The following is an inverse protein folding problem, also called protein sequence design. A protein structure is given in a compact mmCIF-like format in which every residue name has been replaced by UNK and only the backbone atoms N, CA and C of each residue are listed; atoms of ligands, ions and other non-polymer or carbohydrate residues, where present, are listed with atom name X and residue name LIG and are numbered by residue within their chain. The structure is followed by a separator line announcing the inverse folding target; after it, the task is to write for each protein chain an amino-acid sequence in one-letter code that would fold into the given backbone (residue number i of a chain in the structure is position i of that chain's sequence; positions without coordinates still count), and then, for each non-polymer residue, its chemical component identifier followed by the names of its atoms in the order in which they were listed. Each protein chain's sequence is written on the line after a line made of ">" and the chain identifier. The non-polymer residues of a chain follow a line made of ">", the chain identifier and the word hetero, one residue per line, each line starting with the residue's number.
data_IF_133075409763
#
_entry.id   IF_133075409763
#
_cell.length_a   1.000
_cell.length_b   1.000
_cell.length_c   1.000
_cell.angle_alpha   90.00
_cell.angle_beta   90.00
_cell.angle_gamma   90.00
#
_symmetry.space_group_name_H-M   'P 1'
#
loop_
_entity.id
_entity.type
_entity.pdbx_description
1 polymer ?
#
# COMPACT_ATOMS: atom_id res chain seq x y z
N UNK A 1 18.73 33.28 -21.38
CA UNK A 1 19.14 32.07 -19.99
C UNK A 1 20.01 32.55 -19.12
N UNK A 2 19.89 32.97 -18.03
CA UNK A 2 20.49 33.21 -16.85
C UNK A 2 20.31 32.57 -15.64
N UNK A 3 21.22 31.86 -15.20
CA UNK A 3 21.06 30.50 -14.54
C UNK A 3 21.37 30.77 -13.10
N UNK A 4 21.51 32.01 -13.17
CA UNK A 4 21.80 32.55 -11.33
C UNK A 4 20.44 33.77 -11.13
N UNK A 5 19.56 33.77 -11.76
CA UNK A 5 18.27 34.59 -11.86
C UNK A 5 17.42 34.09 -10.92
N UNK A 6 16.36 34.43 -9.36
CA UNK A 6 16.07 34.62 -9.13
C UNK A 6 14.76 35.70 -9.44
N UNK A 7 13.57 34.99 -9.55
CA UNK A 7 12.01 36.26 -9.23
C UNK A 7 11.04 35.61 -7.84
N UNK A 8 11.30 36.37 -7.81
CA UNK A 8 9.91 36.20 -6.34
C UNK A 8 9.05 36.88 -6.66
N UNK A 9 7.98 36.05 -6.88
CA UNK A 9 6.61 36.49 -7.19
C UNK A 9 6.00 37.07 -5.65
N UNK A 10 5.65 38.17 -4.77
CA UNK A 10 4.41 38.64 -3.90
C UNK A 10 3.21 38.91 -4.44
N UNK A 11 2.78 38.22 -5.42
CA UNK A 11 1.56 38.51 -5.95
C UNK A 11 1.51 37.10 -6.63
N UNK A 12 -0.20 36.60 -7.18
CA UNK A 12 -0.39 36.34 -8.17
C UNK A 12 0.12 36.46 -9.70
N UNK A 13 0.07 35.17 -9.97
CA UNK A 13 1.24 34.66 -11.09
C UNK A 13 -0.34 34.57 -12.42
N UNK A 14 -0.39 35.42 -13.08
CA UNK A 14 -1.19 35.04 -14.37
C UNK A 14 -0.29 34.79 -15.64
N UNK A 15 -0.16 34.04 -15.83
CA UNK A 15 0.63 32.98 -17.43
C UNK A 15 -0.27 33.12 -18.56
N UNK A 16 -0.56 34.05 -19.63
CA UNK A 16 -1.18 34.07 -20.86
C UNK A 16 -0.22 34.24 -21.75
N UNK A 17 1.09 33.45 -21.61
CA UNK A 17 1.99 33.46 -22.52
C UNK A 17 2.93 32.30 -22.43
N UNK A 18 4.22 31.92 -23.08
CA UNK A 18 4.66 31.27 -23.29
C UNK A 18 5.75 31.41 -21.77
N UNK A 19 5.61 30.40 -20.84
CA UNK A 19 6.73 30.52 -19.54
C UNK A 19 7.60 29.36 -18.75
N UNK A 20 8.58 29.31 -20.07
CA UNK A 20 8.85 27.59 -20.44
C UNK A 20 10.32 27.79 -20.70
N UNK A 21 11.09 28.50 -20.53
CA UNK A 21 12.68 28.76 -20.62
C UNK A 21 13.42 29.58 -19.74
N UNK A 22 12.65 29.31 -18.54
CA UNK A 22 13.57 29.58 -17.54
C UNK A 22 14.66 28.65 -16.97
N UNK A 23 15.70 28.98 -16.43
CA UNK A 23 16.58 28.17 -15.91
C UNK A 23 17.25 28.81 -14.72
N UNK A 24 16.27 29.46 -13.90
CA UNK A 24 16.81 30.00 -12.18
C UNK A 24 15.66 29.52 -11.35
N UNK A 25 15.41 30.50 -10.08
CA UNK A 25 14.97 30.16 -8.92
C UNK A 25 12.89 30.76 -9.07
N UNK A 26 12.28 30.82 -9.28
CA UNK A 26 11.19 31.04 -8.98
C UNK A 26 10.15 30.77 -7.74
N UNK A 27 10.34 31.77 -7.25
CA UNK A 27 9.87 31.64 -5.47
C UNK A 27 8.58 32.64 -5.43
N UNK A 28 7.46 31.83 -4.67
CA UNK A 28 6.32 32.43 -4.41
C UNK A 28 6.62 33.09 -2.74
N UNK A 29 6.37 33.95 -1.92
CA UNK A 29 6.35 34.56 -0.70
C UNK A 29 5.25 35.52 -0.16
N UNK A 30 4.71 34.86 0.36
CA UNK A 30 3.52 35.42 1.03
C UNK A 30 3.35 35.24 2.63
N UNK A 31 3.35 36.31 3.60
CA UNK A 31 2.98 36.31 5.10
C UNK A 31 1.76 35.93 5.73
N UNK A 32 1.12 35.93 4.51
CA UNK A 32 -0.83 35.43 5.07
C UNK A 32 -1.75 35.15 4.05
N UNK A 33 -2.18 36.08 2.72
CA UNK A 33 -2.63 35.54 2.09
C UNK A 33 -2.01 34.43 1.22
N UNK A 34 -3.09 33.66 0.88
CA UNK A 34 -2.68 32.96 -0.38
C UNK A 34 -2.37 33.61 -1.73
N UNK A 35 -1.42 32.69 -2.47
CA UNK A 35 -1.17 33.05 -3.74
C UNK A 35 -2.09 32.46 -5.06
N UNK A 36 -2.51 32.99 -6.19
CA UNK A 36 -3.08 31.88 -7.39
C UNK A 36 -1.72 32.07 -8.30
N UNK A 37 -1.72 30.71 -9.01
CA UNK A 37 -1.28 30.22 -10.50
C UNK A 37 -2.40 30.28 -11.39
N UNK A 38 -2.50 31.56 -12.06
CA UNK A 38 -3.82 31.23 -13.14
C UNK A 38 -3.02 31.58 -14.03
N UNK A 39 -4.24 31.76 -15.84
CA UNK A 39 -3.25 31.97 -17.00
C UNK A 39 -3.82 30.55 -18.07
N UNK A 40 -4.01 31.05 -19.31
CA UNK A 40 -4.12 30.25 -20.88
C UNK A 40 -2.94 29.23 -20.39
N UNK A 41 -1.54 29.49 -20.00
CA UNK A 41 -0.94 28.48 -20.18
C UNK A 41 -0.09 28.05 -19.04
N UNK A 42 0.24 26.78 -19.19
CA UNK A 42 1.13 26.18 -18.09
C UNK A 42 2.38 26.42 -17.17
N UNK A 43 2.84 27.24 -16.90
CA UNK A 43 4.45 27.55 -16.37
C UNK A 43 5.17 26.17 -16.43
N UNK A 44 6.13 26.39 -17.16
CA UNK A 44 7.58 25.52 -17.08
C UNK A 44 8.35 25.97 -15.87
N UNK A 45 8.29 26.37 -14.90
CA UNK A 45 9.55 26.35 -13.97
C UNK A 45 10.85 24.86 -14.00
N UNK A 46 12.01 25.91 -13.65
CA UNK A 46 13.19 25.08 -13.24
C UNK A 46 13.29 24.73 -12.15
N UNK A 47 13.54 25.68 -11.20
CA UNK A 47 13.33 25.88 -9.68
C UNK A 47 12.45 26.23 -9.39
N UNK A 48 11.45 25.78 -8.40
CA UNK A 48 10.34 26.21 -7.35
C UNK A 48 10.83 26.54 -6.27
N UNK A 49 10.53 27.98 -5.40
CA UNK A 49 10.74 28.08 -3.84
C UNK A 49 9.00 28.32 -3.70
N UNK A 50 8.36 27.80 -2.53
CA UNK A 50 7.10 28.29 -1.78
C UNK A 50 6.87 28.28 -0.39
N UNK A 51 7.36 29.63 -0.72
CA UNK A 51 7.32 30.24 1.32
C UNK A 51 5.78 31.30 1.52
N UNK A 52 4.56 30.37 1.48
CA UNK A 52 3.41 31.41 1.15
C UNK A 52 2.59 30.70 2.32
N UNK A 53 2.37 30.93 3.03
CA UNK A 53 1.82 30.58 4.92
C UNK A 53 0.38 30.55 4.02
N UNK A 54 -0.69 31.16 3.30
CA UNK A 54 -1.77 30.70 2.80
C UNK A 54 -1.99 29.47 1.91
N UNK A 55 -0.69 29.16 1.27
CA UNK A 55 -0.73 28.21 0.43
C UNK A 55 -0.47 28.62 -0.96
N UNK A 56 -0.16 28.25 -1.88
CA UNK A 56 -0.33 28.49 -3.25
C UNK A 56 -1.16 27.76 -4.38
N UNK A 57 -2.71 28.28 -4.95
CA UNK A 57 -3.34 27.71 -4.87
C UNK A 57 -3.47 28.20 -6.91
N UNK A 58 -3.25 26.58 -7.53
CA UNK A 58 -3.17 26.70 -8.73
C UNK A 58 -4.31 26.63 -9.63
N UNK A 59 -4.84 27.17 -10.36
CA UNK A 59 -6.11 26.97 -11.58
C UNK A 59 -5.58 26.79 -12.53
N UNK A 60 -4.90 26.73 -12.65
CA UNK A 60 -3.69 26.22 -14.04
C UNK A 60 -2.51 25.30 -13.39
N UNK A 61 -2.36 24.02 -14.31
CA UNK A 61 -1.33 22.72 -13.43
C UNK A 61 0.06 24.04 -14.08
N UNK A 62 0.88 23.43 -12.88
CA UNK A 62 2.62 23.71 -12.72
C UNK A 62 3.51 22.29 -13.58
N UNK A 63 4.52 22.52 -14.14
CA UNK A 63 5.35 21.73 -14.53
C UNK A 63 6.70 22.35 -13.53
N UNK A 64 8.23 21.44 -13.15
CA UNK A 64 9.07 21.68 -12.82
C UNK A 64 10.04 20.45 -13.12
N UNK A 65 11.17 20.94 -13.68
CA UNK A 65 12.14 20.76 -14.23
C UNK A 65 13.33 19.76 -13.57
N UNK A 66 13.30 20.55 -11.89
CA UNK A 66 14.79 20.31 -11.66
C UNK A 66 14.07 20.07 -9.80
N UNK A 67 14.11 21.11 -9.27
CA UNK A 67 13.26 21.33 -7.86
C UNK A 67 12.41 22.17 -7.21
N UNK A 68 11.71 21.50 -6.22
CA UNK A 68 10.55 22.37 -5.75
C UNK A 68 10.74 22.14 -3.93
N UNK A 69 11.42 23.45 -3.75
CA UNK A 69 11.31 24.05 -2.09
C UNK A 69 10.28 24.48 -1.72
N UNK A 70 9.62 23.35 -0.36
CA UNK A 70 8.55 23.30 0.67
C UNK A 70 9.02 24.25 1.34
N UNK A 71 8.87 25.43 1.48
CA UNK A 71 9.07 26.09 2.38
C UNK A 71 7.90 26.01 3.73
N UNK A 72 7.05 26.89 3.11
CA UNK A 72 6.19 27.31 4.06
C UNK A 72 4.51 27.46 3.33
N UNK A 73 3.56 26.45 3.67
CA UNK A 73 2.11 26.59 2.71
C UNK A 73 2.27 25.70 1.63
N UNK A 74 0.91 25.27 1.54
CA UNK A 74 0.65 24.07 0.88
C UNK A 74 0.40 24.53 -0.62
N UNK A 75 0.93 23.51 -1.39
CA UNK A 75 0.11 23.51 -3.54
C UNK A 75 -0.92 23.31 -2.88
N UNK A 76 -1.95 24.06 -3.58
CA UNK A 76 -3.48 23.66 -3.57
C UNK A 76 -4.12 23.23 -4.38
N UNK A 77 -4.43 22.51 -5.25
CA UNK A 77 -5.41 22.61 -6.41
C UNK A 77 -6.72 21.69 -6.08
N UNK A 78 -7.82 22.41 -7.02
CA UNK A 78 -9.15 21.71 -6.95
C UNK A 78 -9.00 19.99 -6.65
N UNK A 79 -9.83 19.15 -5.78
CA UNK A 79 -9.36 17.58 -5.12
C UNK A 79 -10.74 17.13 -6.00
N UNK A 80 -11.70 18.02 -6.35
CA UNK A 80 -12.98 17.38 -6.93
C UNK A 80 -12.52 16.66 -9.23
N UNK A 81 -10.86 17.17 -8.96
CA UNK A 81 -10.60 16.75 -10.46
C UNK A 81 -9.17 16.34 -10.97
N UNK A 82 -8.39 16.14 -11.70
CA UNK A 82 -7.16 15.58 -11.68
C UNK A 82 -6.52 16.35 -12.66
N UNK A 83 -7.42 17.50 -13.41
CA UNK A 83 -7.56 18.22 -14.51
C UNK A 83 -5.82 19.59 -14.02
N UNK A 84 -5.61 20.32 -12.77
CA UNK A 84 -4.83 20.81 -12.26
C UNK A 84 -4.30 19.95 -11.69
N UNK A 85 -2.38 20.49 -11.59
CA UNK A 85 -1.98 19.54 -10.58
C UNK A 85 -0.18 20.29 -10.86
N UNK A 86 0.58 19.97 -9.47
CA UNK A 86 2.21 20.22 -9.47
C UNK A 86 2.46 18.96 -10.29
N UNK A 87 3.51 19.11 -10.84
CA UNK A 87 4.53 18.24 -11.87
C UNK A 87 5.95 17.88 -11.67
N UNK A 88 6.42 17.22 -11.26
CA UNK A 88 7.57 16.88 -11.32
C UNK A 88 8.54 16.45 -12.55
N UNK A 89 8.77 16.99 -13.39
CA UNK A 89 9.22 15.83 -15.14
C UNK A 89 10.25 15.34 -14.39
N UNK A 90 10.55 14.56 -15.39
CA UNK A 90 12.08 13.43 -15.72
C UNK A 90 12.64 13.50 -14.81
N UNK A 91 14.08 14.07 -14.23
CA UNK A 91 14.66 13.98 -12.89
C UNK A 91 14.05 14.58 -11.47
N UNK A 92 13.54 15.66 -11.52
CA UNK A 92 12.97 16.69 -10.71
C UNK A 92 12.70 16.03 -9.31
N UNK A 93 12.79 17.10 -8.79
CA UNK A 93 12.47 16.25 -6.83
C UNK A 93 12.04 17.14 -6.15
N UNK A 94 11.55 17.29 -4.82
CA UNK A 94 11.51 18.24 -4.05
C UNK A 94 12.17 18.56 -3.00
N UNK A 95 11.56 19.05 -1.82
CA UNK A 95 12.64 19.49 -0.18
C UNK A 95 11.56 19.81 0.49
N UNK A 96 11.87 19.43 2.16
CA UNK A 96 10.78 20.43 2.97
C UNK A 96 9.33 20.18 3.08
N UNK A 97 8.62 19.02 2.84
CA UNK A 97 7.71 18.69 2.84
C UNK A 97 7.79 18.16 4.39
N UNK A 98 6.14 18.58 4.96
CA UNK A 98 5.65 18.81 6.38
C UNK A 98 4.35 18.58 6.51
N UNK A 99 3.65 18.95 7.35
CA UNK A 99 2.98 18.72 7.79
C UNK A 99 1.53 20.21 7.32
N UNK A 100 2.66 20.76 6.88
CA UNK A 100 2.45 22.52 6.68
C UNK A 100 3.34 22.71 5.33
N UNK A 101 3.25 21.92 4.83
CA UNK A 101 3.96 22.32 3.23
C UNK A 101 4.14 21.27 2.72
N UNK A 102 2.84 21.18 1.88
CA UNK A 102 2.81 19.80 1.20
C UNK A 102 2.13 20.37 0.15
N UNK A 103 1.77 19.12 -1.06
CA UNK A 103 0.51 19.44 -2.24
C UNK A 103 -1.26 18.78 -1.32
N UNK A 104 -1.97 19.64 -1.49
CA UNK A 104 -3.43 19.51 -0.62
C UNK A 104 -4.20 19.48 -2.22
N UNK A 105 -4.04 18.67 -2.88
CA UNK A 105 -4.68 18.19 -3.85
C UNK A 105 -3.65 17.35 -4.96
N UNK A 106 -4.03 16.98 -6.44
CA UNK A 106 -3.05 16.42 -7.29
C UNK A 106 -1.53 17.14 -7.56
N UNK A 107 -0.81 16.30 -7.27
CA UNK A 107 0.38 16.34 -7.72
C UNK A 107 0.40 15.37 -8.70
N UNK A 108 1.63 15.31 -9.91
CA UNK A 108 2.02 14.64 -10.60
C UNK A 108 3.79 14.15 -10.84
N UNK A 109 3.54 13.05 -11.38
CA UNK A 109 5.30 13.08 -12.28
C UNK A 109 5.06 12.65 -13.81
N UNK A 110 5.91 12.79 -14.48
CA UNK A 110 6.10 12.38 -16.28
C UNK A 110 7.51 12.25 -15.97
N UNK A 111 7.53 10.99 -16.93
CA UNK A 111 8.83 10.16 -17.22
C UNK A 111 9.71 9.36 -16.52
N UNK A 112 9.10 8.90 -14.74
CA UNK A 112 9.85 8.39 -13.99
C UNK A 112 9.14 7.08 -14.10
N UNK A 113 9.65 6.25 -13.40
CA UNK A 113 9.59 4.72 -12.64
C UNK A 113 8.85 4.52 -11.24
N UNK A 114 9.36 5.16 -10.20
CA UNK A 114 9.39 6.08 -9.10
C UNK A 114 9.51 6.97 -8.62
N UNK A 115 8.48 7.28 -7.71
CA UNK A 115 8.31 8.71 -6.75
C UNK A 115 7.60 8.07 -5.44
N UNK A 116 7.94 9.84 -4.45
CA UNK A 116 7.12 9.71 -3.61
C UNK A 116 6.37 11.00 -3.38
N UNK A 117 4.68 10.93 -3.44
CA UNK A 117 4.22 12.25 -3.81
C UNK A 117 3.90 12.73 -2.28
N UNK A 118 4.26 13.98 -1.88
CA UNK A 118 4.15 14.96 -1.12
C UNK A 118 2.75 15.62 -0.66
N UNK A 119 1.66 14.50 -0.86
CA UNK A 119 0.56 14.90 -0.80
C UNK A 119 -0.11 14.64 0.77
N UNK A 120 -0.94 15.29 1.12
CA UNK A 120 -1.97 15.60 2.14
C UNK A 120 -2.89 15.94 1.85
N UNK A 121 -3.47 16.39 3.54
CA UNK A 121 -4.74 17.51 3.35
C UNK A 121 -4.71 17.90 4.85
N UNK A 122 -4.94 19.66 4.51
CA UNK A 122 -4.87 20.11 5.98
C UNK A 122 -3.36 20.03 7.03
N UNK A 123 -3.58 19.57 7.88
CA UNK A 123 -2.18 19.51 9.18
C UNK A 123 -1.66 18.22 9.23
N UNK A 124 -1.92 17.40 7.68
CA UNK A 124 -1.94 15.40 7.40
C UNK A 124 -1.34 16.05 6.24
N UNK A 125 0.54 15.14 6.27
CA UNK A 125 1.25 14.62 5.13
C UNK A 125 0.83 13.24 5.52
N UNK A 126 0.30 13.09 3.89
CA UNK A 126 0.21 11.60 3.77
C UNK A 126 0.72 10.82 2.06
N UNK A 127 2.19 10.44 2.22
CA UNK A 127 2.91 10.44 1.37
C UNK A 127 2.73 9.30 0.85
N UNK A 128 2.23 9.20 -0.64
CA UNK A 128 1.94 8.11 -1.29
C UNK A 128 3.31 7.49 -2.06
N UNK A 129 3.77 6.56 -1.93
CA UNK A 129 5.05 6.16 -3.08
C UNK A 129 4.46 5.03 -3.76
N UNK A 130 5.70 5.12 -5.15
CA UNK A 130 5.25 4.38 -6.49
C UNK A 130 6.57 3.79 -7.18
N UNK A 131 6.50 2.48 -7.36
CA UNK A 131 7.91 1.95 -8.17
C UNK A 131 7.04 1.11 -8.97
N UNK A 132 7.14 1.53 -10.55
CA UNK A 132 6.48 1.18 -11.61
C UNK A 132 7.68 0.16 -12.16
N UNK A 133 7.01 -1.04 -12.73
CA UNK A 133 7.80 -2.14 -13.98
C UNK A 133 8.56 -1.39 -14.78
N UNK A 134 8.04 -0.13 -15.49
CA UNK A 134 8.79 0.85 -16.51
C UNK A 134 8.45 2.13 -16.04
N UNK A 135 9.10 3.16 -17.22
CA UNK A 135 8.56 4.19 -16.88
C UNK A 135 7.32 4.80 -17.23
N UNK A 136 6.39 5.61 -16.51
CA UNK A 136 5.45 6.20 -16.84
C UNK A 136 5.51 7.68 -17.10
N UNK A 137 4.78 7.50 -18.70
CA UNK A 137 4.64 8.95 -19.19
C UNK A 137 3.69 9.77 -18.05
N UNK A 138 2.87 9.90 -17.79
CA UNK A 138 2.59 10.47 -16.20
C UNK A 138 1.90 9.96 -15.50
N UNK A 139 1.90 10.42 -13.96
CA UNK A 139 1.27 9.65 -12.83
C UNK A 139 0.90 11.06 -12.04
N UNK A 140 -0.58 10.92 -11.71
CA UNK A 140 -1.51 11.81 -11.02
C UNK A 140 -1.69 11.26 -9.07
N UNK A 141 -1.91 11.55 -8.33
CA UNK A 141 -1.78 11.34 -6.70
C UNK A 141 -2.36 12.63 -6.42
N UNK A 142 -3.68 12.21 -5.51
CA UNK A 142 -4.04 13.03 -4.22
C UNK A 142 -4.54 12.48 -3.46
N UNK A 143 -4.17 13.08 -2.04
CA UNK A 143 -5.03 11.93 -0.70
C UNK A 143 -6.26 13.12 -0.29
N UNK A 144 -6.94 12.12 0.46
CA UNK A 144 -8.43 12.52 0.88
C UNK A 144 -8.53 12.13 2.28
N UNK A 145 -8.84 12.62 3.40
CA UNK A 145 -9.29 12.65 4.93
C UNK A 145 -11.19 12.39 4.61
N UNK A 146 -11.22 11.40 4.06
CA UNK A 146 -12.69 11.59 3.47
C UNK A 146 -13.24 9.98 3.99
N UNK A 147 -14.57 9.88 4.51
CA UNK A 147 -14.89 8.65 4.19
C UNK A 147 -15.69 7.75 2.81
N UNK A 148 -14.93 7.14 2.45
CA UNK A 148 -14.91 6.82 0.56
C UNK A 148 -16.84 6.27 0.95
N UNK A 149 -17.55 6.01 2.26
CA UNK A 149 -19.15 5.25 1.99
C UNK A 149 -19.68 6.88 1.51
N UNK A 150 -18.94 8.27 1.19
CA UNK A 150 -19.60 9.54 1.32
C UNK A 150 -18.94 10.37 0.64
N UNK A 151 -17.99 10.47 -0.08
CA UNK A 151 -17.11 11.47 -0.62
C UNK A 151 -17.55 12.73 -1.16
N UNK A 152 -17.79 13.46 -0.95
CA UNK A 152 -18.36 14.73 -0.57
C UNK A 152 -17.72 15.95 -2.33
N UNK A 153 -16.08 15.69 -2.34
CA UNK A 153 -15.55 15.88 -2.68
C UNK A 153 -15.18 15.27 -4.42
N UNK A 154 -15.80 14.08 -4.33
CA UNK A 154 -16.22 13.37 -5.25
C UNK A 154 -17.14 12.77 -6.15
N UNK A 155 -18.69 13.29 -5.30
CA UNK A 155 -19.38 12.98 -5.28
C UNK A 155 -20.19 11.89 -5.51
N UNK A 156 -19.44 10.95 -5.19
CA UNK A 156 -19.29 9.44 -5.24
C UNK A 156 -18.85 8.94 -4.34
N UNK A 157 -19.91 7.72 -4.09
CA UNK A 157 -20.03 6.84 -3.01
C UNK A 157 -19.09 5.33 -3.20
N UNK A 158 -18.56 4.93 -2.66
CA UNK A 158 -17.94 3.71 -2.55
C UNK A 158 -18.14 2.80 -1.65
N UNK A 159 -19.04 1.79 -1.82
CA UNK A 159 -19.62 1.02 -0.56
C UNK A 159 -18.59 0.10 -0.19
N UNK A 160 -17.80 0.90 1.12
CA UNK A 160 -16.81 -0.67 1.79
C UNK A 160 -17.49 -1.51 2.07
N UNK A 161 -18.71 -2.00 2.01
CA UNK A 161 -19.59 -3.67 1.91
C UNK A 161 -18.99 -4.32 0.61
N UNK A 162 -19.45 -3.40 -0.60
CA UNK A 162 -18.91 -4.00 -1.75
C UNK A 162 -18.03 -4.20 -2.19
N UNK A 163 -17.58 -5.79 -2.06
CA UNK A 163 -16.01 -6.07 -2.02
C UNK A 163 -16.20 -7.53 -2.87
N UNK A 164 -15.17 -8.20 -3.47
CA UNK A 164 -14.75 -8.99 -3.77
C UNK A 164 -14.98 -10.42 -3.57
N UNK A 165 -14.27 -9.95 -2.33
CA UNK A 165 -14.64 -11.15 -0.94
C UNK A 165 -14.83 -10.96 0.35
N UNK A 166 -15.75 -11.27 0.76
CA UNK A 166 -16.52 -10.96 2.45
C UNK A 166 -15.13 -10.84 3.30
N UNK A 167 -13.75 -11.57 3.45
CA UNK A 167 -12.61 -11.54 3.86
C UNK A 167 -12.37 -10.10 3.60
N UNK A 168 -12.43 -9.37 3.19
CA UNK A 168 -11.43 -8.04 3.42
C UNK A 168 -12.10 -7.35 4.30
N UNK A 169 -11.40 -6.60 5.02
CA UNK A 169 -12.19 -5.00 5.42
C UNK A 169 -11.71 -3.72 4.82
N UNK A 170 -12.06 -2.53 5.00
CA UNK A 170 -12.14 -1.48 4.00
C UNK A 170 -12.35 -0.08 4.69
N UNK A 171 -10.93 0.55 4.78
CA UNK A 171 -11.31 1.73 5.76
C UNK A 171 -12.01 2.05 5.12
N UNK A 172 -12.95 3.18 6.01
CA UNK A 172 -13.68 4.35 5.94
C UNK A 172 -13.53 5.60 6.44
N UNK A 173 -12.57 5.64 6.07
CA UNK A 173 -11.48 6.85 7.07
C UNK A 173 -10.91 7.60 6.41
N UNK A 174 -10.05 7.18 4.93
CA UNK A 174 -9.35 8.01 4.37
C UNK A 174 -8.85 7.54 2.78
N UNK A 175 -9.19 7.84 1.73
CA UNK A 175 -8.01 7.03 0.38
C UNK A 175 -7.34 8.02 -0.55
N UNK A 176 -6.73 7.23 -1.12
CA UNK A 176 -5.75 8.12 -1.93
C UNK A 176 -6.60 7.93 -3.73
N UNK A 177 -6.20 8.92 -4.42
CA UNK A 177 -6.42 8.74 -6.07
C UNK A 177 -4.93 8.49 -6.48
N UNK A 178 -4.94 7.52 -7.20
CA UNK A 178 -3.78 6.99 -8.24
C UNK A 178 -4.21 6.77 -9.68
N UNK A 179 -3.41 7.75 -10.43
CA UNK A 179 -3.72 7.51 -11.82
C UNK A 179 -2.62 7.03 -12.43
N UNK A 180 -2.26 6.30 -13.28
CA UNK A 180 -1.12 5.71 -13.54
C UNK A 180 -1.43 4.27 -15.04
N UNK A 181 -0.79 4.04 -16.02
CA UNK A 181 -0.43 3.09 -16.69
C UNK A 181 -0.16 2.03 -16.71
N UNK A 182 0.98 1.95 -15.85
CA UNK A 182 2.13 0.88 -15.86
C UNK A 182 1.91 0.35 -14.46
N UNK A 183 2.10 -1.11 -14.77
CA UNK A 183 1.79 -2.11 -13.43
C UNK A 183 3.24 -1.21 -12.47
N UNK A 184 2.71 -1.06 -10.95
CA UNK A 184 3.02 -0.45 -9.78
C UNK A 184 2.74 -1.04 -8.63
N UNK A 185 4.24 -1.04 -8.22
CA UNK A 185 3.69 -1.47 -6.52
C UNK A 185 3.42 0.30 -5.87
N UNK A 186 2.25 0.49 -5.14
CA UNK A 186 2.57 1.29 -4.58
C UNK A 186 2.28 1.25 -2.54
N UNK A 187 2.57 2.21 -1.86
CA UNK A 187 3.02 2.22 -0.94
C UNK A 187 1.88 2.93 -0.12
N UNK A 188 1.09 2.79 0.75
CA UNK A 188 0.76 3.59 1.20
C UNK A 188 1.04 3.61 3.38
N UNK A 189 0.78 4.94 4.13
CA UNK A 189 1.22 5.44 5.50
C UNK A 189 0.11 5.28 5.95
N UNK A 190 0.02 4.99 6.98
CA UNK A 190 -0.64 5.43 8.16
C UNK A 190 -0.06 5.88 9.47
N UNK A 191 -1.19 6.77 10.34
CA UNK A 191 -0.75 7.14 11.98
C UNK A 191 -1.81 6.95 12.72
N UNK A 192 -1.99 7.39 13.84
CA UNK A 192 -3.05 7.62 14.64
C UNK A 192 -4.81 7.87 14.25
N UNK A 193 -4.76 8.85 13.18
CA UNK A 193 -6.04 8.73 12.79
C UNK A 193 -6.52 8.06 11.49
N UNK A 194 -5.93 7.08 11.36
CA UNK A 194 -5.84 6.04 9.57
C UNK A 194 -7.23 5.29 10.59
N UNK A 195 -6.92 4.63 11.99
CA UNK A 195 -7.81 3.94 12.88
C UNK A 195 -7.88 2.50 12.11
N UNK A 196 -6.49 2.45 11.33
CA UNK A 196 -5.89 0.58 11.51
C UNK A 196 -6.63 -0.48 11.73
N UNK A 197 -6.66 -0.54 13.03
CA UNK A 197 -6.84 -1.06 14.54
C UNK A 197 -8.42 -1.87 14.03
N UNK A 198 -9.08 -1.14 13.51
CA UNK A 198 -10.49 -1.68 12.89
C UNK A 198 -10.58 -2.69 11.78
N UNK A 199 -8.97 -2.64 10.94
CA UNK A 199 -8.78 -3.73 9.94
C UNK A 199 -8.49 -5.04 10.32
N UNK A 200 -7.65 -4.53 11.25
CA UNK A 200 -6.98 -6.37 11.92
C UNK A 200 -6.33 -6.29 12.98
N UNK A 201 -6.21 -7.65 13.47
CA UNK A 201 -5.52 -7.38 14.84
C UNK A 201 -3.69 -7.34 14.70
N UNK A 202 -3.28 -8.08 13.78
CA UNK A 202 -1.79 -8.02 13.11
C UNK A 202 -1.49 -7.05 12.07
N UNK A 203 0.21 -6.46 12.33
CA UNK A 203 0.23 -5.57 10.70
C UNK A 203 0.17 -6.58 9.46
N UNK A 204 0.20 -7.62 9.53
CA UNK A 204 0.09 -9.02 8.39
C UNK A 204 -1.35 -8.95 7.65
N UNK A 205 -2.22 -8.42 8.64
CA UNK A 205 -3.90 -8.59 7.88
C UNK A 205 -3.90 -7.34 7.13
N UNK A 206 -3.08 -5.98 7.60
CA UNK A 206 -3.25 -4.64 6.76
C UNK A 206 -3.08 -5.20 5.23
N UNK A 207 -3.25 -4.33 4.26
CA UNK A 207 -3.51 -4.51 2.56
C UNK A 207 -3.59 -3.49 2.15
N UNK A 208 -3.23 -3.24 0.83
CA UNK A 208 -4.11 -2.39 -0.01
C UNK A 208 -4.66 -2.95 -0.70
N UNK A 209 -6.17 -2.36 -0.53
CA UNK A 209 -7.26 -2.21 -1.31
C UNK A 209 -7.74 -0.92 -2.18
N UNK A 210 -8.37 -1.86 -3.47
CA UNK A 210 -8.85 -0.83 -4.81
C UNK A 210 -10.18 -1.10 -4.82
N UNK A 211 -11.14 0.13 -5.45
CA UNK A 211 -12.33 0.11 -5.78
C UNK A 211 -11.94 0.07 -7.46
N UNK A 212 -12.72 -1.47 -7.81
CA UNK A 212 -12.09 -1.59 -9.23
C UNK A 212 -13.20 -1.00 -10.31
N UNK A 213 -12.76 -0.33 -11.20
CA UNK A 213 -13.63 0.44 -12.15
C UNK A 213 -14.73 -0.78 -12.86
N UNK A 214 -13.84 -1.32 -13.29
CA UNK A 214 -14.15 -2.85 -13.89
C UNK A 214 -15.32 -3.48 -13.12
N UNK A 215 -15.47 -4.09 -12.06
CA UNK A 215 -16.06 -4.93 -11.16
C UNK A 215 -16.71 -4.04 -10.43
N UNK A 216 -16.98 -2.58 -10.03
CA UNK A 216 -17.55 -1.71 -9.28
C UNK A 216 -16.88 -2.61 -7.50
N UNK A 217 -16.24 -3.16 -7.14
CA UNK A 217 -16.32 -3.30 -6.09
C UNK A 217 -14.76 -3.29 -5.26
N UNK A 218 -14.49 -3.37 -3.87
CA UNK A 218 -13.30 -3.40 -3.65
C UNK A 218 -12.46 -4.39 -3.95
N UNK A 219 -11.21 -4.64 -4.12
CA UNK A 219 -10.23 -5.35 -4.58
C UNK A 219 -9.22 -5.60 -3.50
N UNK A 220 -8.63 -6.66 -3.05
CA UNK A 220 -7.18 -6.82 -2.33
C UNK A 220 -5.70 -6.76 -3.68
N UNK A 221 -5.44 -5.90 -3.14
CA UNK A 221 -4.21 -5.32 -3.95
C UNK A 221 -2.64 -5.73 -3.53
N UNK A 222 -3.08 -6.82 -2.21
CA UNK A 222 -1.91 -7.09 -1.59
C UNK A 222 -1.04 -6.51 -0.52
N UNK A 223 -0.34 -6.95 0.35
CA UNK A 223 0.58 -6.70 1.28
C UNK A 223 2.54 -7.56 0.91
N UNK A 224 2.92 -6.70 -0.04
CA UNK A 224 3.60 -7.19 -0.39
C UNK A 224 5.43 -6.99 1.11
N UNK A 225 5.15 -5.96 1.18
CA UNK A 225 5.43 -5.32 2.90
C UNK A 225 5.06 -4.60 3.32
N UNK A 226 4.89 -5.16 4.88
CA UNK A 226 4.63 -4.25 6.19
C UNK A 226 5.74 -3.96 6.99
N UNK A 227 5.64 -2.28 7.00
CA UNK A 227 6.64 -2.23 8.38
C UNK A 227 6.13 -1.28 8.92
N UNK A 228 6.78 -0.96 10.23
CA UNK A 228 6.18 0.28 11.57
C UNK A 228 5.60 -0.99 12.95
N UNK A 229 4.51 -0.12 13.08
CA UNK A 229 3.40 -0.50 14.08
C UNK A 229 1.86 0.11 13.87
N UNK A 230 1.42 -0.67 14.75
CA UNK A 230 -0.14 -0.35 14.35
C UNK A 230 -0.58 1.15 14.87
N UNK A 231 0.25 1.81 15.48
CA UNK A 231 0.23 3.57 15.51
C UNK A 231 1.08 4.06 14.29
N UNK A 232 1.74 3.72 13.72
CA UNK A 232 2.69 4.52 12.40
C UNK A 232 2.97 3.02 11.88
N UNK A 233 3.38 3.57 10.61
CA UNK A 233 3.53 2.83 9.36
C UNK A 233 3.25 2.46 7.82
N UNK A 234 3.66 1.49 7.38
CA UNK A 234 3.46 1.23 5.75
C UNK A 234 3.21 0.15 5.53
N UNK A 235 2.51 -0.29 4.23
CA UNK A 235 1.95 -1.31 4.03
C UNK A 235 2.02 -1.31 2.12
N UNK A 236 2.77 -1.88 1.29
CA UNK A 236 2.71 -2.46 -0.13
C UNK A 236 2.15 -2.92 -0.26
N UNK A 237 1.61 -2.63 -1.74
CA UNK A 237 0.89 -3.61 -2.39
C UNK A 237 1.43 -4.55 -3.29
N UNK A 238 1.22 -5.28 -3.97
CA UNK A 238 1.64 -6.21 -5.13
C UNK A 238 1.83 -5.58 -6.39
N UNK A 239 1.97 -5.74 -7.79
CA UNK A 239 1.72 -5.37 -9.21
C UNK A 239 0.27 -4.86 -9.48
N UNK A 240 0.11 -4.18 -9.64
CA UNK A 240 -1.53 -3.31 -10.75
C UNK A 240 -1.42 -2.28 -11.11
N UNK A 241 -2.15 -1.92 -11.69
CA UNK A 241 -2.27 -1.02 -12.71
C UNK A 241 -3.48 -0.16 -12.45
N UNK A 242 -2.51 1.14 -11.90
CA UNK A 242 -3.16 2.35 -10.64
C UNK A 242 -4.79 2.25 -11.28
N UNK A 243 -4.46 2.97 -13.23
CA UNK A 243 -5.60 3.48 -13.82
C UNK A 243 -7.13 2.50 -13.59
N UNK A 244 -6.86 1.45 -12.99
CA UNK A 244 -7.75 0.36 -13.20
C UNK A 244 -8.49 0.31 -12.06
N UNK A 245 -8.04 1.18 -11.51
CA UNK A 245 -8.75 1.63 -9.91
C UNK A 245 -9.09 3.25 -9.59
N UNK A 246 -10.09 3.31 -8.91
CA UNK A 246 -10.59 4.91 -8.81
C UNK A 246 -9.82 5.55 -7.42
N UNK A 247 -10.25 4.74 -6.49
CA UNK A 247 -9.31 4.48 -5.66
C UNK A 247 -8.41 3.88 -4.86
N UNK A 248 -7.94 4.02 -4.08
CA UNK A 248 -6.95 3.23 -2.77
C UNK A 248 -7.13 3.57 -1.52
N UNK A 249 -7.19 2.53 -0.62
CA UNK A 249 -7.02 3.06 0.90
C UNK A 249 -6.37 1.74 1.30
N UNK A 250 -6.46 1.75 2.72
CA UNK A 250 -5.47 0.50 3.68
C UNK A 250 -6.61 -0.30 3.86
N UNK A 251 -6.94 -1.51 3.29
CA UNK A 251 -7.57 -2.56 4.00
C UNK A 251 -7.09 -3.16 4.76
N UNK A 252 -7.69 -4.24 5.32
CA UNK A 252 -7.28 -5.63 6.27
C UNK A 252 -8.05 -7.08 6.39
N UNK A 253 -8.00 -7.45 7.33
CA UNK A 253 -8.60 -8.46 7.09
C UNK A 253 -9.95 -8.30 8.65
N UNK A 254 -11.53 -8.91 7.66
CA UNK A 254 -12.16 -8.60 8.53
C UNK A 254 -12.35 -9.88 9.91
N UNK A 255 -11.93 -9.40 11.06
CA UNK A 255 -12.00 -10.69 11.90
C UNK A 255 -12.86 -11.25 12.79
N UNK A 256 -14.01 -10.48 11.98
CA UNK A 256 -15.46 -10.81 12.27
C UNK A 256 -15.88 -12.07 12.22
N UNK A 257 -15.29 -12.51 10.65
CA UNK A 257 -15.55 -13.86 10.21
C UNK A 257 -14.14 -14.44 10.16
N UNK A 258 -13.14 -14.46 11.93
CA UNK A 258 -12.32 -15.55 12.06
C UNK A 258 -12.92 -17.00 11.80
N UNK A 259 -13.78 -17.22 11.80
CA UNK A 259 -13.99 -18.73 11.60
C UNK A 259 -13.58 -19.27 10.34
N UNK A 260 -11.97 -19.40 10.88
CA UNK A 260 -11.64 -20.30 9.24
C UNK A 260 -12.37 -22.12 8.79
N UNK A 261 -12.40 -21.69 7.31
CA UNK A 261 -13.19 -22.71 7.26
C UNK A 261 -12.61 -24.17 7.65
N UNK A 262 -13.34 -25.12 8.58
CA UNK A 262 -12.77 -26.27 8.52
C UNK A 262 -13.34 -26.69 7.75
N UNK A 263 -12.06 -27.38 6.48
CA UNK A 263 -12.48 -28.93 5.98
C UNK A 263 -11.47 -29.68 6.52
N UNK A 264 -12.44 -31.14 6.97
CA UNK A 264 -11.44 -32.30 7.19
C UNK A 264 -10.86 -33.18 6.22
N UNK A 265 -9.72 -32.67 5.73
CA UNK A 265 -8.84 -32.98 4.99
C UNK A 265 -8.65 -34.86 5.52
N UNK A 266 -8.07 -35.62 4.27
CA UNK A 266 -8.01 -37.23 4.58
C UNK A 266 -6.99 -37.44 5.97
N UNK A 267 -7.24 -38.84 6.03
CA UNK A 267 -6.18 -38.94 6.66
C UNK A 267 -4.91 -39.80 6.43
N UNK A 268 -3.92 -39.54 6.83
CA UNK A 268 -2.72 -39.57 6.58
C UNK A 268 -1.69 -40.95 7.15
N UNK A 269 -1.31 -41.65 6.17
CA UNK A 269 -0.36 -42.48 6.56
C UNK A 269 1.00 -42.19 6.38
N UNK A 270 2.42 -42.11 6.88
CA UNK A 270 3.55 -42.09 6.91
C UNK A 270 4.15 -43.55 7.07
N UNK A 271 5.57 -43.74 6.64
CA UNK A 271 6.44 -44.90 6.60
C UNK A 271 8.11 -44.18 6.36
N UNK A 272 8.59 -43.46 6.86
CA UNK A 272 9.78 -42.28 7.17
C UNK A 272 10.86 -43.86 7.23
N UNK A 273 10.68 -44.51 5.98
CA UNK A 273 11.65 -45.55 5.80
C UNK A 273 13.13 -45.32 5.06
N UNK A 274 12.82 -44.49 4.34
CA UNK A 274 13.74 -44.05 2.96
C UNK A 274 14.05 -44.68 2.02
N UNK A 275 12.61 -45.41 1.83
CA UNK A 275 12.17 -46.25 0.59
C UNK A 275 11.85 -45.07 -0.58
N UNK A 276 11.49 -44.20 -0.37
CA UNK A 276 11.08 -43.21 -1.13
C UNK A 276 9.42 -43.10 -1.41
N UNK A 277 8.52 -44.02 -1.00
CA UNK A 277 7.17 -44.18 -0.14
C UNK A 277 6.79 -44.21 0.90
N UNK A 278 5.64 -42.77 0.85
CA UNK A 278 5.21 -41.79 2.39
C UNK A 278 6.55 -41.69 3.05
N UNK A 279 7.39 -41.29 2.58
CA UNK A 279 8.56 -40.63 3.82
C UNK A 279 8.67 -39.25 4.48
N UNK A 280 7.65 -38.77 3.58
CA UNK A 280 7.22 -36.82 3.85
C UNK A 280 5.63 -36.79 4.02
N UNK A 281 5.23 -36.08 4.87
CA UNK A 281 3.55 -35.91 4.82
C UNK A 281 3.26 -34.35 3.75
N UNK A 282 2.39 -35.04 2.86
CA UNK A 282 2.19 -34.10 1.82
C UNK A 282 0.86 -33.67 1.88
N UNK A 283 0.72 -32.11 1.80
CA UNK A 283 -0.74 -31.98 1.99
C UNK A 283 -0.85 -31.04 0.78
N UNK A 284 -2.02 -31.52 -0.37
CA UNK A 284 -2.48 -30.62 -1.35
C UNK A 284 -3.07 -28.84 -1.27
N UNK A 285 -2.46 -28.38 -1.82
CA UNK A 285 -3.01 -27.03 -2.42
C UNK A 285 -2.63 -26.38 -1.02
N UNK A 286 -1.07 -26.64 -0.79
CA UNK A 286 -0.20 -25.69 0.50
C UNK A 286 0.07 -24.74 -0.44
N UNK A 287 0.52 -24.80 -1.79
CA UNK A 287 1.32 -23.84 -3.15
C UNK A 287 0.23 -22.62 -3.33
N UNK A 288 -1.34 -23.06 -2.99
CA UNK A 288 -1.65 -21.43 -3.04
C UNK A 288 -1.78 -21.00 -1.69
N UNK A 289 -1.82 -21.60 -0.54
CA UNK A 289 -1.01 -20.21 0.65
C UNK A 289 0.53 -20.33 1.19
N UNK A 290 1.10 -19.63 0.50
CA UNK A 290 2.68 -19.37 0.70
C UNK A 290 2.68 -19.20 2.29
N UNK A 291 2.05 -18.41 2.65
CA UNK A 291 1.83 -18.17 4.17
C UNK A 291 1.03 -18.97 4.89
N UNK A 292 1.82 -20.10 5.56
CA UNK A 292 1.30 -21.13 6.16
C UNK A 292 1.63 -21.44 7.13
N UNK A 293 1.22 -22.28 7.98
CA UNK A 293 1.90 -23.13 9.47
C UNK A 293 0.99 -24.43 9.93
N UNK A 294 2.02 -25.70 9.64
CA UNK A 294 1.52 -26.78 10.35
C UNK A 294 2.11 -27.03 11.38
N UNK A 295 1.91 -27.46 12.50
CA UNK A 295 1.64 -28.06 13.51
C UNK A 295 1.53 -29.82 14.01
N UNK A 296 2.30 -30.30 14.56
CA UNK A 296 1.83 -31.25 14.78
C UNK A 296 2.31 -31.63 16.07
N UNK A 297 0.82 -32.61 16.91
CA UNK A 297 0.91 -33.09 18.04
C UNK A 297 0.73 -34.38 18.64
N UNK A 298 1.35 -34.70 19.30
CA UNK A 298 1.27 -36.59 19.62
C UNK A 298 0.25 -36.91 20.33
N UNK A 299 -0.35 -38.26 20.74
CA UNK A 299 -1.39 -38.53 21.35
C UNK A 299 -2.21 -37.70 23.06
N UNK A 300 -1.35 -37.37 23.36
CA UNK A 300 -1.09 -36.54 24.55
C UNK A 300 -1.67 -35.03 24.44
N UNK A 301 -1.25 -34.35 23.23
CA UNK A 301 -1.84 -33.07 22.70
C UNK A 301 -0.42 -32.20 22.97
N UNK A 302 0.90 -32.75 23.05
CA UNK A 302 2.39 -31.99 23.26
C UNK A 302 2.47 -31.93 21.40
N UNK A 303 3.03 -30.52 21.81
CA UNK A 303 3.01 -30.07 20.34
C UNK A 303 4.98 -30.50 19.72
N UNK A 304 4.83 -31.22 19.12
CA UNK A 304 6.30 -32.32 18.07
C UNK A 304 7.18 -31.47 17.31
N UNK A 305 5.56 -30.91 16.33
CA UNK A 305 6.51 -30.56 15.33
C UNK A 305 5.80 -29.08 15.06
N UNK A 306 6.49 -28.06 13.97
CA UNK A 306 6.10 -26.38 13.82
C UNK A 306 6.80 -26.13 13.14
N UNK A 307 6.41 -25.26 11.94
CA UNK A 307 7.13 -24.61 10.77
C UNK A 307 5.92 -24.04 9.89
N UNK A 308 6.41 -22.45 9.98
CA UNK A 308 5.95 -21.54 8.93
C UNK A 308 6.08 -22.07 8.01
N UNK A 309 5.34 -21.71 7.07
CA UNK A 309 5.82 -21.49 5.44
C UNK A 309 6.07 -23.08 5.13
N UNK A 310 5.53 -24.10 5.20
CA UNK A 310 5.29 -25.29 5.42
C UNK A 310 5.90 -25.63 3.59
N UNK A 311 6.06 -26.37 3.13
CA UNK A 311 6.60 -27.30 2.07
C UNK A 311 6.34 -28.77 1.96
N UNK A 312 5.76 -29.06 2.32
CA UNK A 312 5.75 -30.53 2.29
C UNK A 312 6.74 -31.52 2.66
N UNK A 313 7.54 -30.90 3.46
CA UNK A 313 8.87 -31.48 3.94
C UNK A 313 9.25 -32.12 5.05
N UNK A 314 7.92 -32.60 6.00
CA UNK A 314 7.78 -33.10 7.10
C UNK A 314 8.48 -34.44 7.01
N UNK A 315 9.32 -35.16 7.67
CA UNK A 315 9.79 -36.94 7.33
C UNK A 315 9.43 -37.52 8.48
N UNK A 316 8.93 -37.02 9.67
CA UNK A 316 8.94 -37.70 10.83
C UNK A 316 10.18 -36.90 11.82
N UNK A 317 10.70 -35.98 11.90
CA UNK A 317 11.24 -35.52 13.07
C UNK A 317 10.91 -34.62 13.32
N UNK A 318 11.35 -34.71 14.94
CA UNK A 318 10.75 -33.86 16.00
C UNK A 318 11.77 -32.27 15.83
N UNK A 319 10.98 -31.05 15.38
CA UNK A 319 11.88 -30.19 15.23
C UNK A 319 11.62 -28.92 16.97
N UNK A 320 10.61 -29.89 18.01
CA UNK A 320 10.37 -29.24 19.48
C UNK A 320 11.67 -29.80 20.17
N UNK A 321 11.65 -28.95 21.07
CA UNK A 321 12.97 -29.41 22.58
C UNK A 321 11.94 -30.26 23.53
N UNK A 322 12.57 -31.57 23.91
CA UNK A 322 11.81 -32.07 25.13
C UNK A 322 10.96 -33.50 24.56
N UNK A 323 10.76 -32.86 23.30
CA UNK A 323 9.20 -34.06 22.59
C UNK A 323 9.76 -35.63 22.70
N UNK A 324 11.03 -35.93 22.31
CA UNK A 324 12.19 -36.73 21.97
C UNK A 324 13.74 -36.49 21.63
N UNK A 325 14.88 -37.69 21.84
CA UNK A 325 16.15 -36.48 21.64
C UNK A 325 16.32 -36.81 20.37
N UNK A 326 16.82 -35.19 19.97
CA UNK A 326 16.69 -34.56 18.64
C UNK A 326 17.87 -35.93 17.49
N UNK A 327 16.85 -36.09 16.57
CA UNK A 327 17.34 -36.96 15.52
C UNK A 327 17.18 -38.81 15.90
N UNK A 328 16.35 -39.06 16.94
CA UNK A 328 15.62 -40.29 16.56
C UNK A 328 14.10 -39.98 16.29
N UNK A 329 13.66 -40.27 15.04
CA UNK A 329 12.53 -40.04 15.15
C UNK A 329 10.70 -40.26 15.71
N UNK A 330 10.19 -39.66 15.48
CA UNK A 330 8.74 -40.11 15.85
C UNK A 330 8.44 -41.34 16.35
N UNK A 331 8.00 -41.91 17.87
CA UNK A 331 7.80 -43.30 17.66
C UNK A 331 6.54 -43.76 16.66
N UNK A 332 6.48 -44.63 16.25
CA UNK A 332 5.37 -45.29 15.66
C UNK A 332 4.00 -45.18 16.29
N UNK A 333 2.78 -44.43 15.83
CA UNK A 333 1.69 -44.37 16.62
C UNK A 333 0.89 -42.63 15.90
N UNK A 334 -0.39 -42.55 16.51
CA UNK A 334 -1.03 -41.64 15.83
C UNK A 334 -0.28 -40.21 16.60
N UNK A 335 -0.77 -39.15 15.42
CA UNK A 335 -0.49 -37.84 15.82
C UNK A 335 -1.49 -37.19 15.23
N UNK A 336 -1.60 -35.69 15.52
CA UNK A 336 -2.84 -34.67 15.14
C UNK A 336 -1.92 -33.53 14.67
N UNK A 337 -2.61 -33.62 13.31
CA UNK A 337 -1.88 -31.44 12.93
C UNK A 337 -2.67 -31.20 12.72
N UNK A 338 -2.48 -29.76 12.66
CA UNK A 338 -3.08 -28.55 12.41
C UNK A 338 -2.53 -27.76 11.15
N UNK A 339 -3.44 -27.39 9.96
CA UNK A 339 -2.38 -26.76 9.22
C UNK A 339 -3.98 -25.41 9.31
N UNK A 340 -2.98 -24.13 9.20
CA UNK A 340 -3.46 -23.12 8.76
C UNK A 340 -3.25 -22.26 7.77
N UNK A 341 -3.93 -21.69 6.87
CA UNK A 341 -3.25 -21.43 5.70
C UNK A 341 -3.49 -19.97 5.40
N UNK A 342 -3.11 -19.01 6.01
CA UNK A 342 -3.54 -18.08 6.49
C UNK A 342 -3.71 -17.37 5.04
N UNK A 343 -3.40 -17.24 3.85
CA UNK A 343 -4.19 -16.84 2.72
C UNK A 343 -5.36 -17.05 1.98
N UNK A 344 -5.50 -18.70 2.15
CA UNK A 344 -7.10 -19.07 2.02
C UNK A 344 -7.61 -18.79 3.27
N UNK A 345 -7.28 -18.60 4.60
CA UNK A 345 -8.11 -18.33 5.70
C UNK A 345 -8.84 -19.86 6.21
N UNK A 346 -8.21 -21.16 5.70
CA UNK A 346 -8.38 -22.20 5.72
C UNK A 346 -7.46 -22.89 6.95
N UNK A 347 -8.37 -23.61 7.95
CA UNK A 347 -8.06 -24.38 8.96
C UNK A 347 -7.89 -26.03 8.86
N UNK A 348 -7.19 -26.58 8.64
CA UNK A 348 -7.55 -28.20 8.28
C UNK A 348 -6.77 -28.80 9.83
N UNK A 349 -7.66 -30.12 10.01
CA UNK A 349 -7.35 -30.49 11.14
C UNK A 349 -7.64 -31.62 10.93
N UNK A 350 -6.69 -32.89 11.46
CA UNK A 350 -6.61 -34.02 11.37
C UNK A 350 -5.49 -35.00 11.57
N UNK A 351 -5.73 -36.38 11.73
CA UNK A 351 -4.61 -37.55 12.30
C UNK A 351 -3.58 -37.46 11.26
N UNK A 352 -2.58 -38.27 11.50
CA UNK A 352 -1.72 -39.22 10.20
C UNK A 352 -1.23 -40.52 11.93
N UNK A 353 -0.77 -41.24 11.08
CA UNK A 353 -0.34 -42.56 11.24
C UNK A 353 1.16 -42.84 11.17
N UNK A 354 2.04 -42.63 11.71
CA UNK A 354 3.95 -42.74 12.07
C UNK A 354 3.91 -44.21 11.69
N UNK A 355 4.17 -44.87 11.15
CA UNK A 355 5.21 -46.09 10.69
C UNK A 355 6.63 -46.25 10.63
N UNK A 356 7.54 -46.44 11.33
CA UNK A 356 8.67 -46.79 11.47
C UNK A 356 9.45 -47.83 11.22
#
# INVERSE_FOLDING_TARGET
>A
MHGDTYVGFHMDLVNDGSFDQNTGVVGFYSDDAPLTISGAYIPVLYDAEIDAVGGLILETAMNVHNNVNLVTGDVITAKSGSAIYSNFLDDAFYIGESSVSKIDGYGAMTNKESFVFPVGNEDRLRPLMIESVAINAMVKCAYFFEDPNNSVTLSKDYDTTNKATEFISVSDTEFWRLEGDVPSKVTLTWDLHSDVRSLGEYLNDLKVVGWSKTENQWVNLGNSQVEGGMAYGSVTSEDFVPSDYEILTIGGNDDRLETYSTIDLDNYFMTPNGDGANDELILDGIDESPNNMLEIFNRYGVLVYSKANYQNNFDGQSNREGAIERGSGLSSGIYFYILTMHDLRQKHQGYLYISN
#
